data_IF_510793601153
#
_entry.id   IF_510793601153
#
_cell.length_a   1.000
_cell.length_b   1.000
_cell.length_c   1.000
_cell.angle_alpha   90.00
_cell.angle_beta   90.00
_cell.angle_gamma   90.00
#
_symmetry.space_group_name_H-M   'P 1'
#
loop_
_entity.id
_entity.type
_entity.pdbx_description
1 polymer ?
#
# COMPACT_ATOMS: atom_id res chain seq x y z
N UNK A 1 -2.54 -5.35 -6.92
CA UNK A 1 -3.26 -5.47 -8.30
C UNK A 1 -3.30 -3.78 -8.43
N UNK A 2 -2.46 -3.52 -9.58
CA UNK A 2 -2.63 -2.08 -10.01
C UNK A 2 -3.04 -2.17 -11.41
N UNK A 3 -4.30 -0.88 -11.02
CA UNK A 3 -4.88 -0.86 -12.19
C UNK A 3 -5.28 -1.58 -13.39
N UNK A 4 -5.91 -2.22 -13.72
CA UNK A 4 -6.58 -2.49 -15.29
C UNK A 4 -6.98 -1.25 -16.05
N UNK A 5 -6.36 -1.03 -16.60
CA UNK A 5 -6.90 -0.10 -18.32
C UNK A 5 -7.47 0.72 -18.23
N UNK A 6 -7.31 1.82 -18.34
CA UNK A 6 -7.97 3.21 -18.88
C UNK A 6 -6.55 4.37 -18.70
N UNK A 7 -5.78 4.62 -19.85
CA UNK A 7 -4.60 5.46 -20.36
C UNK A 7 -3.75 5.58 -18.49
N UNK A 8 -2.56 5.33 -19.05
CA UNK A 8 -1.03 4.82 -17.86
C UNK A 8 -1.51 6.59 -16.98
N UNK A 9 -2.36 6.87 -15.78
CA UNK A 9 -2.09 7.65 -15.12
C UNK A 9 -0.44 7.80 -14.77
N UNK A 10 0.18 8.86 -15.12
CA UNK A 10 1.15 8.93 -14.38
C UNK A 10 1.91 9.32 -13.10
N UNK A 11 0.73 10.42 -12.56
CA UNK A 11 1.01 11.28 -11.50
C UNK A 11 -0.17 10.02 -10.49
N UNK A 12 -0.28 10.43 -9.23
CA UNK A 12 -0.94 9.74 -8.14
C UNK A 12 -0.79 10.43 -6.93
N UNK A 13 -2.06 11.06 -6.44
CA UNK A 13 -1.75 11.60 -5.06
C UNK A 13 -3.03 11.10 -4.08
N UNK A 14 -2.74 10.55 -3.22
CA UNK A 14 -3.10 10.54 -1.70
C UNK A 14 -3.41 11.25 -1.06
N UNK A 15 -4.18 11.34 -0.43
CA UNK A 15 -4.64 11.69 1.70
C UNK A 15 -5.34 10.58 2.52
N UNK A 16 -4.46 10.17 2.65
CA UNK A 16 -5.14 9.44 4.26
C UNK A 16 -5.22 9.87 5.96
N UNK A 17 -5.97 9.70 6.38
CA UNK A 17 -6.93 9.90 7.88
C UNK A 17 -6.78 8.74 8.64
N UNK A 18 -6.16 8.49 9.89
CA UNK A 18 -6.56 7.36 10.80
C UNK A 18 -6.98 8.16 11.97
N UNK A 19 -7.89 7.70 12.38
CA UNK A 19 -8.70 8.59 13.97
C UNK A 19 -6.73 7.84 15.14
N UNK A 20 -6.28 8.42 15.17
CA UNK A 20 -5.99 7.57 16.50
C UNK A 20 -4.60 9.24 16.94
N UNK A 21 -4.23 9.18 18.42
CA UNK A 21 -3.86 9.76 19.03
C UNK A 21 -2.29 10.25 18.94
N UNK A 22 -1.84 9.40 18.31
CA UNK A 22 -0.33 9.09 17.90
C UNK A 22 -0.32 10.04 16.39
N UNK A 23 0.73 11.23 16.39
CA UNK A 23 0.47 12.19 15.67
C UNK A 23 1.15 11.75 14.16
N UNK A 24 2.15 11.25 13.80
CA UNK A 24 2.21 10.92 13.08
C UNK A 24 1.89 9.81 11.63
N UNK A 25 0.94 8.89 12.17
CA UNK A 25 0.17 8.45 11.24
C UNK A 25 -1.37 9.07 11.15
N UNK A 26 -1.62 9.95 12.32
CA UNK A 26 -2.63 10.55 11.57
C UNK A 26 -3.59 11.33 10.36
N UNK A 27 -2.38 11.82 9.83
CA UNK A 27 -2.70 12.29 7.79
C UNK A 27 -1.26 11.96 7.90
N UNK A 28 -1.62 11.77 6.64
CA UNK A 28 -0.20 10.74 5.34
C UNK A 28 -0.81 11.52 4.40
N UNK A 29 -0.12 12.21 3.53
CA UNK A 29 0.24 12.63 1.78
C UNK A 29 1.07 11.78 1.71
N UNK A 30 0.87 11.62 0.06
CA UNK A 30 1.96 10.76 -0.79
C UNK A 30 1.47 11.29 -2.38
N UNK A 31 2.63 11.77 -2.70
CA UNK A 31 2.86 12.10 -4.70
C UNK A 31 3.45 10.88 -5.18
N UNK A 32 3.10 10.38 -6.40
CA UNK A 32 3.59 8.94 -6.94
C UNK A 32 3.89 9.51 -8.30
N UNK A 33 5.00 9.51 -8.99
CA UNK A 33 5.18 8.99 -10.32
C UNK A 33 5.65 7.70 -11.03
N UNK A 34 4.86 7.33 -11.89
CA UNK A 34 5.07 6.36 -12.50
C UNK A 34 6.18 6.72 -14.06
N UNK A 35 7.33 6.30 -13.57
CA UNK A 35 8.49 6.28 -14.99
C UNK A 35 8.35 5.39 -15.96
N UNK A 36 7.99 4.22 -15.27
CA UNK A 36 7.71 3.14 -16.08
C UNK A 36 6.37 2.25 -15.65
N UNK A 37 6.15 1.33 -17.09
CA UNK A 37 5.19 0.57 -15.89
C UNK A 37 4.88 -0.43 -15.12
N UNK A 38 6.45 -0.68 -15.01
CA UNK A 38 7.35 -1.59 -13.78
C UNK A 38 7.82 -0.69 -12.41
N UNK A 39 8.05 0.85 -13.00
CA UNK A 39 9.14 1.80 -11.99
C UNK A 39 7.94 2.54 -11.59
N UNK A 40 7.61 2.67 -9.99
CA UNK A 40 6.95 4.30 -9.73
C UNK A 40 8.09 4.56 -8.72
N UNK A 41 8.18 5.88 -8.11
CA UNK A 41 8.63 6.55 -7.20
C UNK A 41 7.69 7.61 -6.51
N UNK A 42 8.20 8.64 -5.73
CA UNK A 42 7.21 9.61 -5.39
C UNK A 42 7.48 10.02 -3.49
N UNK A 43 6.93 10.93 -3.21
CA UNK A 43 7.41 11.64 -1.90
C UNK A 43 6.14 11.06 -0.83
N UNK A 44 6.64 10.98 0.43
CA UNK A 44 5.77 10.99 1.22
C UNK A 44 5.52 11.77 2.28
N UNK A 45 4.71 12.47 2.98
CA UNK A 45 4.46 13.78 3.63
C UNK A 45 3.57 13.27 5.11
N UNK A 46 3.88 13.40 6.54
CA UNK A 46 3.16 12.97 7.51
C UNK A 46 3.26 14.59 8.36
N UNK A 47 2.33 15.46 8.49
CA UNK A 47 2.03 16.71 9.05
C UNK A 47 2.41 16.28 10.20
N UNK A 48 1.62 15.75 10.79
CA UNK A 48 1.92 15.55 12.80
C UNK A 48 3.54 15.74 13.27
N UNK A 49 4.15 15.50 12.54
CA UNK A 49 5.79 15.34 12.86
C UNK A 49 6.71 16.03 12.05
N UNK A 50 6.15 16.51 10.52
CA UNK A 50 6.64 17.48 9.58
C UNK A 50 7.34 16.64 8.82
N UNK A 51 7.45 15.33 8.65
CA UNK A 51 8.45 14.32 8.21
C UNK A 51 7.87 14.60 6.76
N UNK A 52 9.07 14.10 5.92
CA UNK A 52 8.81 14.16 4.78
C UNK A 52 9.64 12.75 4.42
N UNK A 53 9.21 11.80 3.21
CA UNK A 53 9.90 10.54 3.65
C UNK A 53 10.02 9.97 1.60
N UNK A 54 10.66 9.63 1.47
CA UNK A 54 10.93 8.81 -0.22
C UNK A 54 9.70 7.28 0.25
N UNK A 55 9.31 7.21 -1.06
CA UNK A 55 8.72 5.88 -1.41
C UNK A 55 9.02 5.29 -3.21
N UNK A 56 8.79 3.61 -2.97
CA UNK A 56 9.14 3.38 -4.44
C UNK A 56 8.70 1.78 -4.59
N UNK A 57 8.68 1.36 -5.56
CA UNK A 57 8.25 0.02 -6.30
C UNK A 57 9.45 -0.02 -7.86
N UNK A 58 9.81 -1.27 -7.56
CA UNK A 58 9.99 -1.66 -9.05
C UNK A 58 9.56 -3.21 -9.05
N UNK A 59 8.60 -3.32 -10.17
CA UNK A 59 8.11 -4.58 -10.53
C UNK A 59 9.17 -5.20 -11.06
N UNK A 60 9.68 -6.75 -10.61
CA UNK A 60 10.73 -7.39 -10.97
C UNK A 60 10.24 -8.92 -11.58
N UNK A 61 8.72 -9.25 -11.27
CA UNK A 61 8.56 -10.07 -11.99
C UNK A 61 7.00 -9.78 -12.32
N UNK A 62 5.99 -10.55 -13.40
CA UNK A 62 4.93 -10.56 -13.44
C UNK A 62 4.17 -11.41 -13.16
N UNK A 63 3.06 -11.54 -12.81
CA UNK A 63 2.23 -12.62 -12.65
C UNK A 63 1.91 -13.27 -13.66
N UNK A 64 2.15 -14.90 -13.66
CA UNK A 64 2.15 -15.50 -14.90
C UNK A 64 0.81 -17.06 -14.28
N UNK A 65 1.05 -18.05 -14.79
CA UNK A 65 -0.33 -18.95 -14.55
C UNK A 65 0.89 -20.00 -13.61
N UNK A 66 2.30 -19.60 -13.30
CA UNK A 66 3.02 -20.41 -12.56
C UNK A 66 4.09 -19.63 -12.08
N UNK A 67 4.03 -18.03 -12.06
CA UNK A 67 4.84 -17.63 -11.35
C UNK A 67 3.81 -16.68 -10.45
N UNK A 68 4.29 -15.59 -9.19
CA UNK A 68 3.80 -14.81 -8.92
C UNK A 68 4.54 -13.31 -9.28
N UNK A 69 3.67 -12.45 -9.15
CA UNK A 69 4.26 -11.35 -9.40
C UNK A 69 5.02 -10.60 -7.87
N UNK A 70 6.29 -10.25 -8.25
CA UNK A 70 7.21 -9.77 -7.33
C UNK A 70 7.11 -8.25 -7.24
N UNK A 71 8.04 -7.47 -6.24
CA UNK A 71 8.15 -6.44 -6.31
C UNK A 71 8.90 -5.92 -5.23
N UNK A 72 9.96 -5.09 -5.31
CA UNK A 72 10.99 -4.81 -4.51
C UNK A 72 10.05 -3.14 -4.07
N UNK A 73 10.59 -2.82 -2.95
CA UNK A 73 10.39 -1.00 -2.70
C UNK A 73 10.65 -0.62 -1.75
N UNK A 74 10.06 0.79 -1.11
CA UNK A 74 10.82 1.31 0.21
C UNK A 74 9.72 2.38 -0.05
N UNK A 75 9.50 2.52 1.71
CA UNK A 75 8.48 3.37 2.54
C UNK A 75 8.96 3.89 3.49
N UNK A 76 8.54 4.98 4.18
CA UNK A 76 8.23 4.66 5.79
C UNK A 76 7.67 3.43 5.97
N UNK A 77 8.22 3.06 7.31
CA UNK A 77 8.05 1.83 7.92
C UNK A 77 6.91 1.68 8.72
N UNK A 78 6.05 0.95 9.28
CA UNK A 78 4.97 0.53 9.20
C UNK A 78 3.82 1.83 10.24
N UNK A 79 2.93 1.63 10.05
CA UNK A 79 1.82 2.71 10.97
C UNK A 79 2.57 2.57 12.25
N UNK A 80 2.78 3.71 13.16
CA UNK A 80 2.96 3.68 14.49
C UNK A 80 4.44 3.71 14.59
N UNK A 81 5.35 3.09 13.44
CA UNK A 81 6.73 3.88 13.53
C UNK A 81 7.07 5.21 13.51
N UNK A 82 7.94 5.43 14.23
CA UNK A 82 8.40 6.52 14.53
C UNK A 82 9.41 7.09 13.72
N UNK A 83 9.37 9.15 13.49
CA UNK A 83 9.75 9.34 12.29
C UNK A 83 11.12 8.96 12.28
N UNK A 84 11.42 9.33 10.87
CA UNK A 84 12.55 8.73 10.36
C UNK A 84 12.72 7.35 9.71
N UNK A 85 12.38 6.45 9.96
CA UNK A 85 12.42 5.43 9.92
C UNK A 85 12.00 4.55 8.73
N UNK A 86 12.35 4.23 7.79
CA UNK A 86 12.23 3.61 6.50
C UNK A 86 11.82 1.97 6.15
N UNK A 87 11.57 1.51 5.25
CA UNK A 87 11.17 0.08 5.06
C UNK A 87 11.66 -0.65 3.90
N UNK A 88 12.45 -1.34 3.51
CA UNK A 88 12.35 -2.00 2.41
C UNK A 88 12.27 -3.48 2.05
N UNK A 89 11.58 -3.84 1.17
CA UNK A 89 10.51 -5.18 0.88
C UNK A 89 11.09 -5.42 -0.20
N UNK A 90 10.08 -6.66 -0.24
CA UNK A 90 10.01 -7.43 -1.14
C UNK A 90 8.92 -8.37 -1.08
N UNK A 91 8.05 -8.24 -2.13
CA UNK A 91 7.26 -8.79 -1.61
C UNK A 91 6.38 -10.00 -2.77
N UNK A 92 5.77 -10.47 -2.98
CA UNK A 92 5.63 -12.06 -3.87
C UNK A 92 3.55 -12.02 -3.62
N UNK A 93 2.93 -11.88 -4.49
CA UNK A 93 1.53 -11.73 -4.90
C UNK A 93 0.78 -12.81 -5.81
N UNK A 94 -0.13 -13.45 -5.45
CA UNK A 94 -0.25 -14.23 -6.60
C UNK A 94 -1.79 -14.28 -6.55
N UNK A 95 -2.53 -13.98 -7.76
CA UNK A 95 -3.86 -13.98 -7.83
C UNK A 95 -4.52 -15.76 -7.76
N UNK A 96 -5.38 -16.50 -7.39
CA UNK A 96 -5.88 -17.33 -7.09
C UNK A 96 -6.73 -17.92 -8.63
N UNK A 97 -6.48 -18.51 -9.36
CA UNK A 97 -7.46 -18.81 -10.66
C UNK A 97 -8.73 -19.24 -9.94
N UNK A 98 -9.71 -18.57 -10.73
CA UNK A 98 -11.15 -19.26 -10.49
C UNK A 98 -11.52 -18.11 -8.86
N UNK A 99 -10.79 -18.06 -8.06
CA UNK A 99 -10.88 -17.14 -7.06
C UNK A 99 -10.91 -15.87 -6.91
N UNK A 100 -11.60 -15.00 -6.70
CA UNK A 100 -11.50 -13.61 -6.63
C UNK A 100 -10.41 -12.93 -5.64
N UNK A 101 -9.63 -14.14 -4.95
CA UNK A 101 -8.53 -14.16 -4.05
C UNK A 101 -6.89 -13.37 -4.29
N UNK A 102 -6.52 -12.59 -4.12
CA UNK A 102 -4.74 -12.16 -4.54
C UNK A 102 -4.26 -12.32 -2.42
N UNK A 103 -4.30 -13.57 -2.56
CA UNK A 103 -2.68 -13.73 -1.14
C UNK A 103 -1.39 -12.66 -2.00
N UNK A 104 -0.78 -12.26 -0.83
CA UNK A 104 0.51 -11.81 -0.62
C UNK A 104 1.16 -12.14 0.44
N UNK A 105 2.77 -12.08 0.43
CA UNK A 105 3.69 -12.08 1.28
C UNK A 105 5.07 -11.27 1.16
N UNK A 106 5.59 -10.99 1.98
CA UNK A 106 6.36 -10.01 1.79
C UNK A 106 7.75 -10.07 2.85
N UNK A 107 8.77 -9.69 2.55
CA UNK A 107 9.60 -9.74 3.82
C UNK A 107 10.25 -8.54 3.36
N UNK A 108 10.27 -7.79 4.81
CA UNK A 108 10.38 -6.34 5.04
C UNK A 108 11.68 -6.14 6.07
N UNK A 109 13.02 -5.59 5.54
CA UNK A 109 14.15 -4.77 6.23
C UNK A 109 13.19 -3.65 7.29
N UNK A 110 13.01 -3.41 8.43
CA UNK A 110 12.47 -2.76 9.03
C UNK A 110 13.64 -1.69 9.71
N UNK A 111 13.99 -0.72 9.30
CA UNK A 111 14.65 0.27 10.52
C UNK A 111 14.31 0.69 11.64
N UNK A 112 13.42 0.74 11.83
CA UNK A 112 12.40 1.08 13.20
C UNK A 112 12.93 -0.75 14.18
N UNK A 113 12.74 -1.78 14.13
CA UNK A 113 12.85 -3.03 14.77
C UNK A 113 14.33 -3.77 14.03
N UNK A 114 15.45 -2.82 13.84
CA UNK A 114 16.44 -3.17 13.44
C UNK A 114 16.89 -4.43 12.31
N UNK A 115 15.53 -4.91 11.81
CA UNK A 115 15.51 -6.52 11.87
C UNK A 115 14.28 -6.97 10.45
N UNK A 116 14.01 -8.06 10.49
CA UNK A 116 13.13 -8.37 9.16
C UNK A 116 11.98 -8.67 9.69
N UNK A 117 10.78 -8.17 9.21
CA UNK A 117 9.50 -8.47 9.48
C UNK A 117 8.64 -9.08 8.09
N UNK A 118 7.54 -9.85 8.50
CA UNK A 118 7.05 -10.90 7.69
C UNK A 118 5.25 -10.25 7.16
N UNK A 119 5.17 -9.26 6.45
CA UNK A 119 3.83 -8.84 6.59
C UNK A 119 3.16 -9.81 5.48
N UNK A 120 1.93 -10.31 5.39
CA UNK A 120 1.05 -11.16 4.55
C UNK A 120 -0.56 -10.75 4.84
N UNK A 121 -1.26 -11.29 3.90
CA UNK A 121 -2.54 -10.72 3.72
C UNK A 121 -3.01 -10.72 2.49
N UNK A 122 -4.09 -11.07 2.36
CA UNK A 122 -4.90 -11.15 0.65
C UNK A 122 -5.75 -9.91 0.63
N UNK A 123 -5.65 -9.58 -0.72
CA UNK A 123 -6.96 -9.21 -1.59
C UNK A 123 -8.32 -9.70 -1.81
N UNK A 124 -9.32 -9.65 -1.45
CA UNK A 124 -10.71 -10.28 -1.83
C UNK A 124 -11.10 -8.91 -2.68
N UNK A 125 -11.82 -9.28 -4.33
CA UNK A 125 -12.25 -8.51 -5.55
C UNK A 125 -14.15 -8.87 -4.68
N UNK A 126 -14.59 -8.03 -4.03
CA UNK A 126 -16.00 -7.95 -3.77
C UNK A 126 -17.13 -7.64 -5.06
N UNK A 127 -16.58 -6.71 -6.16
CA UNK A 127 -17.13 -6.45 -7.04
C UNK A 127 -16.44 -5.95 -8.35
N UNK A 128 -16.85 -5.21 -9.57
CA UNK A 128 -16.11 -4.53 -10.66
C UNK A 128 -14.97 -3.56 -9.81
N UNK A 129 -16.05 -3.22 -9.14
CA UNK A 129 -15.65 -1.29 -7.90
C UNK A 129 -14.62 -1.51 -6.56
N UNK A 130 -14.85 -2.88 -6.24
CA UNK A 130 -14.93 -2.88 -4.60
C UNK A 130 -14.13 -4.15 -4.34
N UNK A 131 -13.29 -3.98 -3.63
CA UNK A 131 -12.38 -4.91 -3.32
C UNK A 131 -12.09 -4.98 -1.40
N UNK A 132 -11.73 -5.64 -0.84
CA UNK A 132 -11.02 -5.54 0.12
C UNK A 132 -9.79 -5.98 0.74
N UNK A 133 -9.04 -5.62 1.62
CA UNK A 133 -7.70 -6.40 1.61
C UNK A 133 -7.44 -6.59 3.58
N UNK A 134 -7.29 -7.72 3.67
CA UNK A 134 -7.05 -8.05 4.86
C UNK A 134 -5.44 -8.52 5.14
N UNK A 135 -4.84 -8.23 5.99
CA UNK A 135 -3.29 -8.06 6.19
C UNK A 135 -3.35 -8.12 7.84
N UNK A 136 -1.56 -8.50 7.80
CA UNK A 136 -1.48 -8.69 9.14
C UNK A 136 0.26 -7.55 8.23
N UNK A 137 0.50 -6.28 9.14
CA UNK A 137 2.15 -5.45 8.83
C UNK A 137 3.17 -6.65 9.50
N UNK A 138 2.98 -8.01 10.03
CA UNK A 138 4.19 -8.40 10.43
C UNK A 138 4.16 -8.41 12.36
N UNK A 139 3.45 -7.67 12.21
CA UNK A 139 3.18 -7.12 14.19
C UNK A 139 1.67 -6.89 14.03
N UNK A 140 0.77 -5.72 13.64
CA UNK A 140 -0.91 -5.78 13.90
C UNK A 140 -1.26 -6.05 12.56
N UNK A 141 -2.87 -6.31 12.80
CA UNK A 141 -3.43 -6.93 11.69
C UNK A 141 -3.99 -5.17 11.09
N UNK A 142 -4.64 -5.38 10.25
CA UNK A 142 -5.45 -4.17 9.58
C UNK A 142 -6.71 -4.88 8.24
N UNK A 143 -7.66 -4.38 8.07
CA UNK A 143 -8.66 -3.92 7.34
C UNK A 143 -8.90 -2.76 6.29
N UNK A 144 -8.89 -3.35 5.11
CA UNK A 144 -9.42 -1.91 4.21
C UNK A 144 -10.83 -2.45 3.37
N UNK A 145 -11.74 -1.54 2.80
CA UNK A 145 -12.18 -1.65 2.37
C UNK A 145 -12.22 -0.56 0.75
N UNK A 146 -12.17 -0.70 -0.05
CA UNK A 146 -11.78 0.02 -1.37
C UNK A 146 -12.38 -0.10 -2.45
N UNK A 147 -12.97 1.16 -2.70
CA UNK A 147 -13.57 1.74 -3.59
C UNK A 147 -12.86 2.60 -4.80
N UNK A 148 -12.92 2.01 -6.24
CA UNK A 148 -12.13 2.27 -7.30
C UNK A 148 -13.68 2.94 -8.55
N UNK A 149 -13.52 4.06 -8.61
CA UNK A 149 -14.61 4.69 -9.52
C UNK A 149 -14.26 4.00 -11.08
N UNK A 150 -13.27 3.22 -11.68
CA UNK A 150 -13.06 3.32 -12.78
C UNK A 150 -12.75 4.85 -13.85
N UNK A 151 -12.52 5.91 -12.81
CA UNK A 151 -12.00 7.19 -13.23
C UNK A 151 -11.35 7.89 -12.64
N UNK A 152 -10.69 6.48 -11.86
CA UNK A 152 -8.54 7.18 -11.22
C UNK A 152 -8.82 8.10 -10.30
N UNK A 153 -9.78 8.38 -9.97
CA UNK A 153 -10.38 8.64 -8.40
C UNK A 153 -10.59 7.34 -7.50
N UNK A 154 -10.13 7.11 -6.52
CA UNK A 154 -10.95 5.74 -5.42
C UNK A 154 -10.82 6.56 -4.16
N UNK A 155 -11.61 5.55 -3.23
CA UNK A 155 -11.84 5.71 -1.71
C UNK A 155 -11.82 4.50 -0.47
N UNK A 156 -11.14 4.70 0.44
CA UNK A 156 -10.51 3.61 1.14
C UNK A 156 -11.47 4.00 2.23
N UNK A 157 -12.04 2.95 3.07
CA UNK A 157 -12.53 2.93 4.77
C UNK A 157 -11.28 2.00 5.18
N UNK A 158 -10.65 2.24 6.48
CA UNK A 158 -9.58 1.70 6.77
C UNK A 158 -9.77 1.33 8.03
N UNK A 159 -9.52 0.20 8.90
CA UNK A 159 -9.28 -0.47 9.94
C UNK A 159 -7.60 -1.03 10.36
N UNK A 160 -7.40 0.27 11.25
CA UNK A 160 -6.01 0.10 11.24
C UNK A 160 -5.85 -0.64 12.79
N UNK A 161 -4.92 -1.79 12.67
CA UNK A 161 -4.54 -2.56 13.86
C UNK A 161 -5.81 -2.94 14.62
N UNK A 162 -6.85 -3.09 13.74
CA UNK A 162 -8.53 -3.51 14.35
C UNK A 162 -8.68 -2.80 15.55
N UNK A 163 -8.41 -1.32 15.76
CA UNK A 163 -8.36 -0.60 16.68
C UNK A 163 -9.07 0.71 16.31
N UNK A 164 -8.74 1.45 15.14
CA UNK A 164 -8.20 2.78 15.09
C UNK A 164 -9.25 2.87 13.76
N UNK A 165 -10.31 3.52 13.37
CA UNK A 165 -11.28 3.84 12.22
C UNK A 165 -10.09 5.02 11.38
N UNK A 166 -10.38 4.76 9.73
CA UNK A 166 -9.69 5.62 9.39
C UNK A 166 -10.39 5.86 7.85
N UNK A 167 -9.60 6.81 6.73
CA UNK A 167 -10.32 6.94 5.35
C UNK A 167 -9.40 7.52 4.56
N UNK A 168 -8.95 6.72 3.37
CA UNK A 168 -8.25 7.45 2.18
C UNK A 168 -8.81 7.98 0.64
N UNK A 169 -8.41 8.65 0.27
CA UNK A 169 -8.95 9.33 -0.53
C UNK A 169 -7.67 9.44 -1.96
N UNK A 170 -7.85 8.63 -3.09
CA UNK A 170 -6.41 8.56 -4.39
C UNK A 170 -7.27 9.45 -5.64
N UNK A 171 -6.36 10.19 -6.29
CA UNK A 171 -6.78 10.61 -7.70
C UNK A 171 -5.49 10.75 -8.30
N UNK A 172 -5.57 10.15 -9.52
CA UNK A 172 -4.35 9.81 -10.65
C UNK A 172 -5.11 10.65 -11.78
N UNK A 173 -3.60 10.86 -12.46
CA UNK A 173 -3.62 12.01 -13.47
C UNK A 173 -2.78 11.46 -14.80
#
# INVERSE_FOLDING_TARGET
MLLGSSSLRRFSFSGRFVDTEIDRPRWRFTADYLFHPRVNAGLEFNPGVSEVGIRGNIRVLDESRFKPNLSLGTSSDRIGSPEGTQCYYLTAAKTIQKLPVSPYVSVNYSEWEEGFTFPFGATVKLSKNFSTLLMNDGRKPHAMLNFDSGQGWGVSALWIWFERAGAALTVGF
#
